data_IF_944801500084
#
_entry.id   IF_944801500084
#
_cell.length_a   1.000
_cell.length_b   1.000
_cell.length_c   1.000
_cell.angle_alpha   90.00
_cell.angle_beta   90.00
_cell.angle_gamma   90.00
#
_symmetry.space_group_name_H-M   'P 1'
#
loop_
_entity.id
_entity.type
_entity.pdbx_description
1 polymer ?
#
# COMPACT_ATOMS: atom_id res chain seq x y z
N UNK A 1 3.38 2.99 9.57
CA UNK A 1 4.22 2.55 8.39
C UNK A 1 2.52 3.02 7.52
N UNK A 2 2.55 3.49 6.43
CA UNK A 2 1.76 3.77 5.22
C UNK A 2 1.79 2.93 4.05
N UNK A 3 1.32 2.80 3.07
CA UNK A 3 1.39 2.00 1.91
C UNK A 3 2.59 3.22 1.17
N UNK A 4 2.82 4.51 1.25
CA UNK A 4 3.83 4.74 0.49
C UNK A 4 5.07 4.96 1.16
N UNK A 5 4.67 4.31 2.81
CA UNK A 5 6.51 4.31 3.00
C UNK A 5 6.64 2.81 2.51
N UNK A 6 5.67 1.96 2.79
CA UNK A 6 6.28 0.40 2.24
C UNK A 6 7.04 0.36 0.88
N UNK A 7 5.94 1.15 0.27
CA UNK A 7 6.75 1.28 -1.32
C UNK A 7 8.31 1.91 -1.28
N UNK A 8 8.16 2.88 -0.85
CA UNK A 8 9.34 3.34 -0.73
C UNK A 8 10.25 2.70 -0.33
N UNK A 9 10.21 1.98 0.89
CA UNK A 9 11.27 1.31 1.55
C UNK A 9 11.76 -0.20 0.99
N UNK A 10 10.63 -0.57 0.06
CA UNK A 10 11.23 -1.74 -0.55
C UNK A 10 12.07 -1.11 -1.70
N UNK A 11 11.54 -0.17 -2.49
CA UNK A 11 12.33 0.06 -3.65
C UNK A 11 14.06 0.65 -2.89
N UNK A 12 14.27 1.44 -1.81
CA UNK A 12 15.29 1.62 -1.49
C UNK A 12 16.28 0.59 -1.32
N UNK A 13 15.82 -0.41 -0.22
CA UNK A 13 16.15 -1.75 -0.37
C UNK A 13 16.72 -2.78 -1.64
N UNK A 14 15.97 -2.76 -2.65
CA UNK A 14 16.74 -3.14 -3.58
C UNK A 14 17.59 -2.20 -4.41
N UNK A 15 17.75 -0.64 -3.73
CA UNK A 15 18.89 0.05 -4.49
C UNK A 15 18.27 0.66 -5.91
N UNK A 16 16.90 0.73 -6.34
CA UNK A 16 16.91 1.05 -7.60
C UNK A 16 15.55 2.46 -7.20
N UNK A 17 16.14 3.19 -8.41
CA UNK A 17 15.58 4.30 -8.57
C UNK A 17 14.08 4.10 -9.14
N UNK A 18 13.37 5.45 -8.51
CA UNK A 18 12.15 5.71 -9.05
C UNK A 18 11.70 5.31 -10.59
N UNK A 19 12.99 6.10 -11.20
CA UNK A 19 12.60 5.52 -13.00
C UNK A 19 13.04 4.45 -13.19
N UNK A 20 13.50 3.46 -12.82
CA UNK A 20 13.93 1.92 -12.96
C UNK A 20 12.55 1.01 -12.73
N UNK A 21 11.92 1.85 -10.93
CA UNK A 21 10.88 0.79 -10.91
C UNK A 21 9.73 1.13 -11.72
N UNK A 22 9.52 2.41 -12.59
CA UNK A 22 8.23 2.82 -13.07
C UNK A 22 8.62 1.72 -14.59
N UNK A 23 9.55 2.11 -14.63
CA UNK A 23 10.31 0.98 -16.32
C UNK A 23 9.59 -0.52 -15.70
N UNK A 24 9.96 -1.25 -14.92
CA UNK A 24 9.76 -2.31 -14.48
C UNK A 24 8.54 -2.67 -14.56
N UNK A 25 7.42 -1.50 -14.31
CA UNK A 25 6.23 -1.56 -14.03
C UNK A 25 5.23 -1.05 -14.87
N UNK A 26 6.22 -0.47 -16.18
CA UNK A 26 5.46 -0.19 -17.17
C UNK A 26 4.46 0.89 -17.03
N UNK A 27 4.99 1.77 -16.11
CA UNK A 27 4.52 3.13 -15.50
C UNK A 27 5.20 3.99 -15.97
N UNK A 28 4.76 5.68 -15.69
CA UNK A 28 5.71 6.84 -15.50
C UNK A 28 6.47 6.84 -14.66
N UNK A 29 7.67 7.50 -14.74
CA UNK A 29 8.30 8.34 -13.23
C UNK A 29 7.34 9.07 -12.35
N UNK A 30 6.66 9.92 -12.88
CA UNK A 30 5.50 10.80 -12.18
C UNK A 30 4.59 9.71 -11.35
N UNK A 31 4.12 8.56 -11.41
CA UNK A 31 3.20 7.86 -11.36
C UNK A 31 3.73 7.47 -9.72
N UNK A 32 4.82 6.65 -9.72
CA UNK A 32 5.96 6.55 -9.14
C UNK A 32 6.02 7.43 -7.61
N UNK A 33 6.33 8.53 -8.47
CA UNK A 33 6.69 9.27 -7.27
C UNK A 33 5.02 9.97 -6.44
N UNK A 34 4.10 9.77 -7.18
CA UNK A 34 2.76 10.24 -6.96
C UNK A 34 2.34 8.96 -5.56
N UNK A 35 2.51 7.47 -5.70
CA UNK A 35 2.91 6.48 -5.31
C UNK A 35 3.44 6.44 -3.77
N UNK A 36 5.03 7.39 -3.77
CA UNK A 36 5.69 7.44 -2.60
C UNK A 36 5.56 8.84 -1.89
N UNK A 37 4.66 9.59 -1.85
CA UNK A 37 4.20 10.44 -1.66
C UNK A 37 3.49 10.93 -0.35
N UNK A 38 3.67 11.15 0.75
CA UNK A 38 3.37 11.21 2.43
C UNK A 38 2.10 11.84 1.96
N UNK A 39 0.69 11.23 1.89
CA UNK A 39 -0.92 11.86 1.59
C UNK A 39 -1.30 13.23 3.00
N UNK A 40 -0.91 13.00 3.93
CA UNK A 40 -0.50 14.07 5.16
C UNK A 40 0.14 15.02 4.54
N UNK A 41 0.92 14.94 3.90
CA UNK A 41 1.39 16.19 3.44
C UNK A 41 1.60 17.02 2.48
N UNK A 42 1.17 15.89 1.59
CA UNK A 42 0.86 16.24 -0.29
C UNK A 42 -0.01 15.31 -0.40
N UNK A 43 -1.35 15.60 -0.32
CA UNK A 43 -2.50 15.48 -0.43
C UNK A 43 -3.36 15.44 -1.85
N UNK A 44 -2.83 16.34 -2.29
CA UNK A 44 -3.52 16.95 -3.38
C UNK A 44 -2.36 16.02 -4.80
N UNK A 45 -0.88 15.51 -4.28
CA UNK A 45 -0.27 14.94 -4.86
C UNK A 45 0.27 13.66 -5.09
N UNK A 46 -0.14 13.04 -3.88
CA UNK A 46 -0.19 11.40 -3.69
C UNK A 46 -1.55 10.67 -4.57
N UNK A 47 -1.03 9.94 -5.02
CA UNK A 47 -1.98 8.84 -5.59
C UNK A 47 -2.01 7.55 -4.66
N UNK A 48 -3.21 6.53 -4.68
CA UNK A 48 -2.99 5.42 -4.56
C UNK A 48 -3.05 4.78 -5.80
N UNK A 49 -2.15 3.61 -5.44
CA UNK A 49 -1.83 2.61 -7.20
C UNK A 49 -3.06 2.11 -6.50
N UNK A 50 -3.44 1.64 -8.34
CA UNK A 50 -4.84 0.81 -8.92
C UNK A 50 -4.69 -0.90 -8.07
N UNK A 51 -5.42 -1.48 -8.22
CA UNK A 51 -5.07 -2.70 -7.60
C UNK A 51 -4.42 -3.64 -8.39
N UNK A 52 -4.25 -3.10 -9.59
CA UNK A 52 -3.65 -3.95 -10.78
C UNK A 52 -2.08 -3.75 -10.65
N UNK A 53 -1.64 -2.14 -10.15
CA UNK A 53 -0.30 -1.33 -10.17
C UNK A 53 -0.19 -2.61 -8.51
N UNK A 54 -0.43 -2.35 -7.75
CA UNK A 54 -0.27 -3.35 -6.03
C UNK A 54 -0.24 -4.64 -6.52
N UNK A 55 -0.30 -5.24 -6.94
CA UNK A 55 -0.44 -6.96 -7.51
C UNK A 55 0.86 -6.42 -8.49
N UNK A 56 1.55 -5.89 -9.25
CA UNK A 56 2.43 -5.77 -9.86
C UNK A 56 3.89 -5.65 -8.71
N UNK A 57 3.56 -4.76 -8.33
CA UNK A 57 4.43 -4.18 -7.06
C UNK A 57 5.13 -5.28 -6.10
N UNK A 58 3.94 -6.22 -5.70
CA UNK A 58 4.14 -7.48 -4.62
C UNK A 58 4.80 -8.07 -5.25
N UNK A 59 3.80 -8.63 -6.78
CA UNK A 59 5.45 -9.65 -7.34
C UNK A 59 6.64 -9.07 -7.82
N UNK A 60 7.18 -7.90 -7.85
CA UNK A 60 8.28 -7.44 -8.08
C UNK A 60 9.20 -7.47 -6.94
N UNK A 61 8.23 -6.90 -6.32
CA UNK A 61 9.62 -7.13 -4.56
C UNK A 61 9.01 -8.63 -4.17
N UNK A 62 8.48 -9.45 -3.89
CA UNK A 62 8.27 -10.67 -4.04
C UNK A 62 7.84 -10.43 -2.49
N UNK A 63 6.97 -10.04 -1.68
CA UNK A 63 6.15 -9.21 -1.02
C UNK A 63 4.83 -9.81 -1.17
N UNK A 64 3.60 -9.98 -0.35
CA UNK A 64 2.12 -10.22 0.02
C UNK A 64 1.62 -8.62 -0.56
N UNK A 65 0.50 -8.53 -1.19
CA UNK A 65 -0.28 -7.75 -1.63
C UNK A 65 -0.90 -7.13 -0.30
N UNK A 66 -1.37 -8.42 0.33
CA UNK A 66 -1.74 -7.60 2.03
C UNK A 66 -0.93 -6.94 2.84
N UNK A 67 0.53 -7.35 2.70
CA UNK A 67 1.44 -6.72 3.54
C UNK A 67 1.79 -5.07 2.93
N UNK A 68 1.89 -5.52 1.63
CA UNK A 68 2.07 -3.97 0.70
C UNK A 68 1.17 -2.83 1.26
N UNK A 69 -0.04 -3.50 1.27
CA UNK A 69 -1.04 -2.85 1.53
C UNK A 69 -1.80 -2.09 2.97
N UNK A 70 -1.17 -3.03 3.19
CA UNK A 70 -2.02 -3.01 5.65
C UNK A 70 -0.65 -3.07 6.42
N UNK A 71 0.78 -3.78 5.59
CA UNK A 71 1.63 -4.19 6.53
C UNK A 71 0.86 -5.14 7.76
N UNK A 72 1.82 -5.66 8.31
CA UNK A 72 0.97 -6.77 9.04
C UNK A 72 0.13 -6.75 9.99
N UNK A 73 -0.77 -7.13 10.05
CA UNK A 73 -2.09 -7.36 10.24
C UNK A 73 -2.28 -8.39 11.61
N UNK A 74 -2.54 -8.52 12.45
CA UNK A 74 -2.82 -9.34 14.26
C UNK A 74 -2.64 -10.41 13.79
N UNK A 75 -4.19 -10.37 12.94
CA UNK A 75 -5.14 -11.72 12.32
C UNK A 75 -4.41 -12.24 11.28
N UNK A 76 -4.13 -13.60 11.09
CA UNK A 76 -3.67 -14.14 9.84
C UNK A 76 -4.67 -14.39 8.96
N UNK A 77 -6.28 -14.87 9.87
CA UNK A 77 -7.22 -15.32 9.55
C UNK A 77 -7.82 -14.15 8.38
N UNK A 78 -8.10 -13.00 9.37
CA UNK A 78 -8.60 -11.79 8.55
C UNK A 78 -8.03 -11.26 7.52
N UNK A 79 -6.47 -11.52 7.51
CA UNK A 79 -5.30 -10.89 6.16
C UNK A 79 -5.84 -11.95 4.75
N UNK A 80 -6.37 -13.45 5.62
CA UNK A 80 -6.34 -14.13 4.10
C UNK A 80 -7.53 -14.10 3.24
N UNK A 81 -8.76 -13.64 3.98
CA UNK A 81 -10.20 -13.30 3.93
C UNK A 81 -10.14 -12.29 3.17
N UNK A 82 -9.96 -10.81 3.79
CA UNK A 82 -9.39 -9.61 3.14
C UNK A 82 -8.80 -9.88 2.17
N UNK A 83 -7.74 -10.70 1.82
CA UNK A 83 -7.10 -10.61 0.57
C UNK A 83 -7.87 -11.53 -0.55
N UNK A 84 -8.80 -12.59 -0.24
CA UNK A 84 -9.87 -13.05 -1.24
C UNK A 84 -10.77 -12.31 -1.67
N UNK A 85 -11.24 -11.59 -0.63
CA UNK A 85 -12.31 -10.56 -1.27
C UNK A 85 -11.81 -9.45 -1.98
N UNK A 86 -10.50 -8.99 -2.15
CA UNK A 86 -10.09 -8.06 -2.70
C UNK A 86 -9.45 -8.26 -4.52
N UNK A 87 -9.50 -9.35 -4.98
CA UNK A 87 -9.20 -9.97 -6.15
C UNK A 87 -10.63 -9.81 -6.92
N UNK A 88 -12.16 -10.15 -5.96
CA UNK A 88 -12.87 -9.64 -6.33
C UNK A 88 -13.32 -8.03 -6.69
N UNK A 89 -12.60 -7.52 -6.31
CA UNK A 89 -13.34 -6.02 -6.13
C UNK A 89 -13.10 -5.19 -7.55
N UNK A 90 -13.73 -3.89 -7.74
CA UNK A 90 -13.63 -3.10 -8.56
C UNK A 90 -12.68 -2.08 -7.98
N UNK A 91 -12.37 -1.22 -8.94
CA UNK A 91 -11.13 -0.09 -8.56
C UNK A 91 -11.58 1.29 -7.42
N UNK A 92 -12.97 1.27 -7.51
CA UNK A 92 -13.57 2.35 -7.04
C UNK A 92 -13.71 1.38 -5.54
N UNK A 93 -13.86 -0.01 -5.08
CA UNK A 93 -13.96 -0.95 -4.15
C UNK A 93 -12.72 -0.86 -3.23
N UNK A 94 -11.98 -1.31 -4.09
CA UNK A 94 -10.89 -1.53 -3.89
C UNK A 94 -9.81 -0.04 -3.10
N UNK A 95 -10.11 1.24 -3.61
CA UNK A 95 -9.78 2.37 -2.64
C UNK A 95 -10.73 2.64 -1.63
N UNK A 96 -11.49 2.00 -1.66
CA UNK A 96 -12.31 2.63 -0.39
C UNK A 96 -12.22 1.63 0.80
N UNK A 97 -11.84 0.01 0.48
CA UNK A 97 -11.37 -0.77 1.61
C UNK A 97 -10.01 -0.25 2.27
N UNK A 98 -9.11 0.18 1.29
CA UNK A 98 -7.79 0.78 1.54
C UNK A 98 -7.90 1.91 2.71
N UNK A 99 -8.76 2.80 2.61
CA UNK A 99 -8.80 3.78 3.05
C UNK A 99 -9.38 3.79 4.50
N UNK A 100 -10.44 2.36 4.52
CA UNK A 100 -11.05 2.25 6.18
C UNK A 100 -10.02 1.51 6.33
N UNK A 101 -9.62 0.44 6.57
CA UNK A 101 -8.18 -0.27 7.19
C UNK A 101 -7.57 0.35 7.23
N UNK A 102 -6.58 1.14 6.44
CA UNK A 102 -5.85 2.26 7.14
C UNK A 102 -6.26 3.51 8.48
N UNK A 103 -7.47 3.78 8.04
CA UNK A 103 -8.27 4.65 9.30
C UNK A 103 -8.35 3.29 10.46
N UNK A 104 -8.50 2.00 10.42
CA UNK A 104 -8.84 1.14 11.36
C UNK A 104 -7.48 0.99 12.00
N UNK A 105 -6.61 0.97 11.47
CA UNK A 105 -5.30 0.45 11.52
C UNK A 105 -4.98 2.04 12.34
N UNK A 106 -5.09 2.97 12.42
CA UNK A 106 -4.82 3.92 13.12
C UNK A 106 -5.58 4.24 14.62
N UNK A 107 -6.37 3.82 14.60
CA UNK A 107 -7.53 3.68 16.03
C UNK A 107 -6.93 2.44 16.37
N UNK A 108 -6.58 1.98 16.07
CA UNK A 108 -5.88 0.44 16.50
C UNK A 108 -4.60 1.17 17.32
N UNK A 109 -3.79 1.57 17.14
CA UNK A 109 -2.72 2.30 17.43
C UNK A 109 -3.19 3.52 18.85
N UNK A 110 -3.72 4.08 18.49
CA UNK A 110 -4.26 5.33 19.34
C UNK A 110 -5.27 4.54 20.56
N UNK A 111 -6.16 3.60 20.53
CA UNK A 111 -6.71 2.88 21.24
C UNK A 111 -5.36 2.15 22.29
N UNK A 112 -4.67 0.83 21.41
CA UNK A 112 -3.20 0.58 22.67
C UNK A 112 -3.09 2.08 23.37
N UNK A 113 -2.70 3.12 22.79
CA UNK A 113 -2.04 4.04 23.30
C UNK A 113 -2.46 4.78 24.87
N UNK A 114 -4.18 4.56 24.38
CA UNK A 114 -4.85 4.87 25.84
C UNK A 114 -5.30 3.59 26.54
N UNK A 115 -5.48 2.63 26.42
CA UNK A 115 -5.67 1.78 27.34
C UNK A 115 -4.45 0.74 28.43
N UNK A 116 -3.57 1.42 28.01
CA UNK A 116 -1.96 1.16 28.79
C UNK A 116 -1.99 2.60 29.64
#
# INVERSE_FOLDING_TARGET
>A
MQMNDRIKALREAEKISMRQLAKELGVSHNTISKWERNPDKCRSEWALPTRDNVLSLARFFKVTPGWLMFGELKYKASRQKIMKQIEGLTDPQFRMIVKLVDELLERDATTKGRSS
#
